data_IF_659366785249
#
_entry.id   IF_659366785249
#
_cell.length_a   1.000
_cell.length_b   1.000
_cell.length_c   1.000
_cell.angle_alpha   90.00
_cell.angle_beta   90.00
_cell.angle_gamma   90.00
#
_symmetry.space_group_name_H-M   'P 1'
#
loop_
_entity.id
_entity.type
_entity.pdbx_description
1 polymer ?
#
# COMPACT_ATOMS: atom_id res chain seq x y z
N UNK A 1 7.73 -24.83 27.93
CA UNK A 1 7.73 -24.94 26.49
C UNK A 1 7.54 -22.79 25.96
N UNK A 2 8.32 -22.26 25.58
CA UNK A 2 8.31 -20.82 25.40
C UNK A 2 7.00 -20.77 24.01
N UNK A 3 6.16 -19.83 24.65
CA UNK A 3 4.93 -19.11 23.78
C UNK A 3 5.53 -17.90 23.00
N UNK A 4 4.36 -17.78 21.88
CA UNK A 4 4.56 -16.25 20.98
C UNK A 4 3.23 -15.59 21.80
N UNK A 5 3.46 -14.70 22.58
CA UNK A 5 2.10 -13.90 23.12
C UNK A 5 1.85 -13.09 21.98
N UNK A 6 2.69 -12.33 20.86
CA UNK A 6 2.72 -11.08 20.42
C UNK A 6 3.72 -11.26 19.56
N UNK A 7 3.05 -10.65 18.17
CA UNK A 7 3.59 -10.33 16.57
C UNK A 7 3.14 -9.46 16.55
N UNK A 8 4.39 -7.98 16.14
CA UNK A 8 3.71 -7.03 15.33
C UNK A 8 4.69 -6.82 14.27
N UNK A 9 3.67 -7.15 12.97
CA UNK A 9 3.96 -7.06 11.43
C UNK A 9 4.04 -5.42 11.97
N UNK A 10 5.24 -4.29 11.85
CA UNK A 10 5.64 -3.32 11.52
C UNK A 10 6.36 -2.74 10.76
N UNK A 11 7.31 -3.48 10.30
CA UNK A 11 8.68 -3.39 8.92
C UNK A 11 7.50 -2.67 7.33
N UNK A 12 7.94 -2.08 7.16
CA UNK A 12 7.55 -1.32 6.01
C UNK A 12 8.46 -0.70 5.12
N UNK A 13 8.15 -0.04 4.01
CA UNK A 13 8.98 0.75 2.72
C UNK A 13 8.31 1.47 2.54
N UNK A 14 7.94 2.85 1.76
CA UNK A 14 7.24 4.16 1.21
C UNK A 14 7.90 4.52 -0.30
N UNK A 15 7.41 5.15 -1.24
CA UNK A 15 7.78 6.01 -1.89
C UNK A 15 8.99 5.39 -2.47
N UNK A 16 9.45 4.37 -3.34
CA UNK A 16 10.22 4.32 -4.22
C UNK A 16 10.03 5.08 -6.15
N UNK A 17 10.58 5.76 -6.22
CA UNK A 17 10.13 6.62 -7.58
C UNK A 17 10.00 5.36 -8.57
N UNK A 18 11.00 4.38 -8.41
CA UNK A 18 11.34 3.37 -9.48
C UNK A 18 10.64 2.26 -9.44
N UNK A 19 9.81 1.59 -10.43
CA UNK A 19 8.91 0.43 -9.67
C UNK A 19 10.41 -0.53 -9.85
N UNK A 20 10.00 -1.44 -8.55
CA UNK A 20 10.93 -2.33 -8.36
C UNK A 20 10.19 -3.27 -8.27
N UNK A 21 10.34 -4.79 -8.15
CA UNK A 21 9.70 -6.32 -8.03
C UNK A 21 10.69 -6.63 -6.53
N UNK A 22 10.76 -7.19 -5.68
CA UNK A 22 10.84 -8.28 -5.37
C UNK A 22 11.31 -10.07 -6.26
N UNK A 23 12.02 -10.95 -6.07
CA UNK A 23 12.96 -11.32 -6.32
C UNK A 23 11.48 -12.69 -6.71
N UNK A 24 10.18 -12.68 -5.96
CA UNK A 24 8.93 -13.02 -6.42
C UNK A 24 8.08 -12.56 -7.24
N UNK A 25 8.85 -11.70 -7.86
CA UNK A 25 7.99 -10.59 -8.73
C UNK A 25 6.95 -10.00 -8.27
N UNK A 26 6.94 -10.07 -7.45
CA UNK A 26 5.77 -8.35 -6.32
C UNK A 26 6.69 -7.24 -6.19
N UNK A 27 5.46 -6.35 -6.17
CA UNK A 27 5.95 -4.86 -6.17
C UNK A 27 6.29 -4.69 -4.65
N UNK A 28 7.48 -4.17 -4.66
CA UNK A 28 8.29 -4.04 -3.04
C UNK A 28 7.60 -3.16 -2.29
N UNK A 29 6.85 -2.29 -2.68
CA UNK A 29 5.85 -1.41 -1.51
C UNK A 29 4.31 -2.36 -1.33
N UNK A 30 4.30 -3.51 -2.30
CA UNK A 30 3.45 -4.71 -1.77
C UNK A 30 3.50 -5.18 -0.35
N UNK A 31 5.07 -5.40 -0.34
CA UNK A 31 5.86 -6.59 0.57
C UNK A 31 5.86 -5.71 2.03
N UNK A 32 5.83 -6.27 3.33
CA UNK A 32 4.83 -6.26 4.45
C UNK A 32 5.14 -4.73 4.91
N UNK A 33 3.98 -4.43 4.78
CA UNK A 33 4.17 -2.91 5.15
C UNK A 33 2.53 -2.43 6.57
N UNK A 34 2.89 -1.56 6.96
CA UNK A 34 1.78 -1.10 8.19
C UNK A 34 1.28 0.85 7.61
N UNK A 35 0.39 1.07 7.82
CA UNK A 35 -0.25 1.99 7.68
C UNK A 35 -1.19 2.93 6.62
N UNK A 36 -2.55 2.49 6.42
CA UNK A 36 -3.41 3.49 5.27
C UNK A 36 -3.43 4.72 5.64
N UNK A 37 -3.65 5.39 4.53
CA UNK A 37 -4.22 6.82 4.41
C UNK A 37 -5.84 6.41 4.39
N UNK A 38 -6.16 6.80 5.61
CA UNK A 38 -7.43 6.58 5.14
C UNK A 38 -8.31 7.84 5.01
N UNK A 39 -7.60 9.04 4.38
CA UNK A 39 -8.28 10.49 3.55
C UNK A 39 -8.44 10.06 2.49
N UNK A 40 -8.15 8.97 1.67
CA UNK A 40 -8.61 8.47 0.31
C UNK A 40 -8.99 7.35 0.42
N UNK A 41 -10.38 7.31 -0.12
CA UNK A 41 -11.24 6.11 -0.16
C UNK A 41 -10.35 4.84 -0.34
N UNK A 42 -11.20 3.92 0.27
CA UNK A 42 -10.38 2.65 0.10
C UNK A 42 -9.92 2.12 -1.56
N UNK A 43 -8.64 2.32 -2.23
CA UNK A 43 -8.77 1.70 -3.36
C UNK A 43 -8.22 0.15 -3.24
N UNK A 44 -9.16 -0.32 -4.37
CA UNK A 44 -8.84 -1.77 -4.27
C UNK A 44 -7.76 -1.76 -4.67
N UNK A 45 -6.71 -3.09 -4.55
CA UNK A 45 -5.46 -3.32 -4.79
C UNK A 45 -6.15 -3.62 -6.36
N UNK A 46 -4.99 -3.72 -7.16
CA UNK A 46 -5.05 -4.05 -8.67
C UNK A 46 -4.98 -5.53 -8.55
N UNK A 47 -5.97 -6.36 -7.93
CA UNK A 47 -6.06 -7.46 -8.42
C UNK A 47 -5.60 -8.13 -9.49
N UNK A 48 -5.85 -7.54 -10.81
CA UNK A 48 -5.91 -8.16 -11.96
C UNK A 48 -4.52 -7.56 -12.37
N UNK A 49 -3.36 -7.11 -12.14
CA UNK A 49 -2.29 -6.83 -12.31
C UNK A 49 -1.35 -6.36 -10.94
N UNK A 50 -1.23 -6.92 -9.50
CA UNK A 50 -0.22 -6.59 -8.29
C UNK A 50 1.10 -6.52 -8.80
N UNK A 51 1.52 -6.70 -10.01
CA UNK A 51 3.22 -6.28 -10.44
C UNK A 51 2.74 -5.05 -11.48
N UNK A 52 1.89 -4.16 -11.07
CA UNK A 52 1.89 -2.55 -11.82
C UNK A 52 2.70 -2.67 -13.35
N UNK A 53 2.28 -4.09 -14.02
CA UNK A 53 2.76 -4.08 -15.66
C UNK A 53 1.94 -3.23 -16.72
N UNK A 54 0.48 -3.48 -16.02
CA UNK A 54 -0.28 -2.86 -17.09
C UNK A 54 -0.60 -1.07 -16.97
N UNK A 55 -0.66 -0.19 -17.71
CA UNK A 55 -1.15 1.08 -17.82
C UNK A 55 -2.60 1.00 -16.86
N UNK A 56 -2.61 2.04 -16.44
CA UNK A 56 -3.78 2.38 -15.44
C UNK A 56 -5.14 2.05 -16.19
N UNK A 57 -4.94 2.53 -17.21
CA UNK A 57 -5.82 2.43 -18.63
C UNK A 57 -6.73 1.13 -19.18
N UNK A 58 -5.50 0.26 -18.85
CA UNK A 58 -6.24 -1.34 -19.12
C UNK A 58 -6.57 -1.77 -18.18
N UNK A 59 -6.79 -1.97 -16.77
CA UNK A 59 -7.03 -2.41 -15.98
C UNK A 59 -8.56 -2.21 -15.62
N UNK A 60 -9.43 -2.79 -14.35
CA UNK A 60 -10.77 -2.28 -14.61
C UNK A 60 -10.71 -0.93 -13.68
N UNK A 61 -12.08 -0.27 -13.90
CA UNK A 61 -12.04 0.66 -13.28
C UNK A 61 -12.05 0.77 -12.10
N UNK A 62 -12.99 -0.17 -11.59
CA UNK A 62 -12.89 -0.63 -9.86
C UNK A 62 -11.83 -0.41 -9.12
N UNK A 63 -10.63 -1.11 -9.66
CA UNK A 63 -8.96 -1.40 -9.27
C UNK A 63 -8.47 -0.52 -9.62
N UNK A 64 -8.75 0.62 -9.95
CA UNK A 64 -7.66 1.65 -11.18
C UNK A 64 -7.60 3.16 -10.01
N UNK A 65 -6.72 3.35 -9.52
CA UNK A 65 -6.47 4.65 -8.69
C UNK A 65 -7.23 5.98 -9.34
N UNK A 66 -7.50 6.52 -8.24
CA UNK A 66 -8.46 8.20 -8.91
C UNK A 66 -7.16 8.97 -9.35
N UNK A 67 -7.27 9.03 -10.58
CA UNK A 67 -6.15 10.07 -10.90
C UNK A 67 -6.45 11.26 -11.10
N UNK A 68 -7.87 11.75 -11.52
CA UNK A 68 -8.56 12.92 -10.56
C UNK A 68 -8.22 13.52 -9.64
N UNK A 69 -8.10 12.82 -8.56
CA UNK A 69 -7.79 13.06 -6.97
C UNK A 69 -6.45 13.57 -6.82
N UNK A 70 -5.22 12.13 -7.42
CA UNK A 70 -3.87 12.35 -7.36
C UNK A 70 -3.27 13.88 -8.01
N UNK A 71 -4.13 14.25 -9.25
CA UNK A 71 -3.64 15.41 -10.02
C UNK A 71 -4.12 16.56 -9.36
N UNK A 72 -4.95 16.76 -8.67
CA UNK A 72 -5.66 17.82 -7.67
C UNK A 72 -5.03 18.23 -6.35
N UNK A 73 -4.46 16.62 -5.81
CA UNK A 73 -3.22 16.58 -5.14
C UNK A 73 -1.52 16.79 -5.23
N UNK A 74 -1.74 17.23 -6.39
CA UNK A 74 -0.33 17.74 -7.12
C UNK A 74 0.51 16.49 -6.33
N UNK A 75 0.30 15.59 -7.02
CA UNK A 75 1.35 13.76 -6.98
C UNK A 75 1.71 13.96 -8.31
N UNK A 76 3.11 13.82 -8.87
CA UNK A 76 4.39 14.19 -9.73
C UNK A 76 5.01 12.81 -9.67
N UNK A 77 5.17 12.19 -10.95
CA UNK A 77 6.41 10.74 -11.07
C UNK A 77 7.62 11.55 -11.79
N UNK A 78 9.10 11.79 -11.25
CA UNK A 78 9.63 11.92 -12.28
C UNK A 78 9.30 14.11 -13.35
N UNK A 79 8.78 14.77 -12.16
CA UNK A 79 8.40 16.26 -13.05
C UNK A 79 7.14 16.06 -13.67
N UNK A 80 6.76 15.33 -13.82
CA UNK A 80 5.00 15.11 -14.47
C UNK A 80 3.86 14.64 -13.51
N UNK A 81 3.34 15.32 -13.54
CA UNK A 81 1.49 14.61 -13.32
C UNK A 81 1.34 13.41 -13.50
N UNK A 82 0.87 12.82 -12.42
CA UNK A 82 0.35 11.77 -12.54
C UNK A 82 -0.62 11.36 -13.39
N UNK A 83 -0.59 10.41 -14.25
CA UNK A 83 -1.82 10.16 -15.37
C UNK A 83 -2.12 8.64 -15.92
N UNK A 84 -3.07 8.10 -16.35
CA UNK A 84 -4.29 7.08 -16.80
C UNK A 84 -3.16 5.87 -17.66
N UNK A 85 -2.11 7.05 -18.28
CA UNK A 85 -1.18 5.98 -19.22
C UNK A 85 -0.14 5.19 -18.33
N UNK A 86 0.22 5.72 -17.23
CA UNK A 86 1.12 5.15 -16.11
C UNK A 86 0.88 3.86 -15.77
N UNK A 87 1.80 3.21 -15.99
CA UNK A 87 1.55 1.73 -15.46
C UNK A 87 1.89 1.40 -13.44
N UNK A 88 2.57 2.70 -13.30
CA UNK A 88 3.26 2.69 -11.92
C UNK A 88 3.06 4.12 -10.93
N UNK A 89 2.39 4.28 -9.94
CA UNK A 89 2.12 5.41 -9.19
C UNK A 89 2.33 5.16 -8.04
N UNK A 90 3.48 5.74 -7.17
CA UNK A 90 4.39 5.26 -5.87
C UNK A 90 3.51 5.10 -4.93
N UNK A 91 2.58 6.26 -4.98
CA UNK A 91 1.07 6.90 -4.07
C UNK A 91 0.39 5.41 -4.03
N UNK A 92 -0.23 5.35 -5.05
CA UNK A 92 -0.77 4.13 -4.86
C UNK A 92 -0.86 2.91 -4.57
N UNK A 93 0.71 2.52 -4.97
CA UNK A 93 1.57 1.11 -4.61
C UNK A 93 1.53 1.31 -2.98
N UNK A 94 1.68 2.32 -2.50
CA UNK A 94 1.90 2.49 -0.93
C UNK A 94 0.50 2.03 -0.65
N UNK A 95 -0.75 2.90 -1.26
CA UNK A 95 -1.42 2.65 -0.53
C UNK A 95 -2.75 1.77 -0.59
N UNK A 96 -1.93 0.66 -1.85
CA UNK A 96 -2.81 -0.57 -1.83
C UNK A 96 -2.03 -1.32 -1.02
N UNK A 97 -0.76 -1.57 -0.73
CA UNK A 97 0.00 -1.89 0.23
C UNK A 97 -0.59 -1.97 1.73
N UNK A 98 -0.89 -0.93 1.88
CA UNK A 98 -1.90 -0.38 3.24
C UNK A 98 -3.01 -1.25 3.05
N UNK A 99 -3.98 -1.27 2.22
CA UNK A 99 -5.33 -1.64 2.32
C UNK A 99 -4.72 -3.44 2.09
N UNK A 100 -3.81 -3.63 2.14
CA UNK A 100 -3.92 -5.56 1.95
C UNK A 100 -3.63 -5.50 3.12
N UNK A 101 -2.85 -5.19 4.25
CA UNK A 101 -2.60 -5.30 5.70
C UNK A 101 -3.90 -5.12 6.31
N UNK A 102 -4.66 -4.32 6.16
CA UNK A 102 -6.50 -4.21 6.92
C UNK A 102 -7.08 -5.40 6.29
N UNK A 103 -6.95 -5.91 5.64
CA UNK A 103 -7.81 -6.97 4.40
C UNK A 103 -7.37 -8.01 5.26
N UNK A 104 -5.90 -8.28 5.32
CA UNK A 104 -5.14 -9.23 6.14
C UNK A 104 -5.49 -9.92 7.40
N UNK A 105 -5.42 -8.47 8.46
CA UNK A 105 -6.06 -8.42 9.35
C UNK A 105 -7.41 -9.30 9.87
N UNK A 106 -8.65 -8.58 8.85
CA UNK A 106 -10.17 -9.38 8.80
C UNK A 106 -9.99 -10.36 8.14
N UNK A 107 -9.84 -10.76 7.14
CA UNK A 107 -9.29 -12.25 7.24
C UNK A 107 -8.33 -13.40 7.77
N UNK A 108 -7.63 -12.94 8.42
CA UNK A 108 -6.99 -13.65 9.73
C UNK A 108 -8.03 -13.54 10.90
N UNK A 109 -8.52 -13.09 11.34
CA UNK A 109 -9.52 -13.30 12.40
C UNK A 109 -10.93 -13.96 11.98
N UNK A 110 -11.05 -13.98 10.94
CA UNK A 110 -12.46 -14.45 10.44
C UNK A 110 -12.19 -16.22 10.00
N UNK A 111 -10.65 -16.61 10.01
CA UNK A 111 -10.47 -17.91 9.62
C UNK A 111 -9.79 -18.20 10.58
N UNK A 112 -8.88 -17.50 12.02
CA UNK A 112 -7.92 -18.04 12.63
C UNK A 112 -8.46 -17.51 14.53
N UNK A 113 -9.52 -17.07 14.51
CA UNK A 113 -9.76 -16.23 15.88
C UNK A 113 -10.15 -17.84 16.14
N UNK A 114 -11.17 -18.08 16.05
CA UNK A 114 -11.60 -19.33 16.63
C UNK A 114 -10.45 -20.66 17.12
N UNK A 115 -9.83 -20.82 16.11
CA UNK A 115 -9.11 -21.83 16.29
C UNK A 115 -7.76 -21.61 17.12
N UNK A 116 -7.37 -20.20 17.18
CA UNK A 116 -6.09 -20.44 17.93
C UNK A 116 -6.62 -19.36 19.13
N UNK A 117 -7.66 -18.76 19.58
CA UNK A 117 -7.92 -17.87 20.28
C UNK A 117 -7.01 -16.67 20.24
N UNK A 118 -6.53 -16.05 19.35
CA UNK A 118 -5.30 -14.86 18.82
C UNK A 118 -6.40 -14.03 17.88
N UNK A 119 -6.17 -12.63 18.44
CA UNK A 119 -6.25 -11.28 18.01
C UNK A 119 -5.65 -10.51 17.33
N UNK A 120 -6.50 -10.38 15.47
CA UNK A 120 -5.67 -9.61 14.83
C UNK A 120 -5.80 -8.50 14.82
N UNK A 121 -5.25 -7.19 14.62
CA UNK A 121 -5.58 -5.88 14.48
C UNK A 121 -4.77 -5.03 13.69
N UNK A 122 -5.48 -4.44 13.27
CA UNK A 122 -5.00 -3.02 12.06
C UNK A 122 -4.55 -2.04 12.65
N UNK A 123 -3.21 -1.45 13.18
CA UNK A 123 -3.35 0.16 14.24
C UNK A 123 -2.96 0.89 12.68
N UNK A 124 -2.80 2.30 13.03
CA UNK A 124 -2.95 3.30 12.30
C UNK A 124 -2.69 4.74 13.53
N UNK A 125 -0.74 4.69 13.40
CA UNK A 125 -0.10 5.83 14.29
C UNK A 125 -0.31 7.16 14.12
N UNK A 126 -0.93 7.55 12.95
CA UNK A 126 -0.94 9.40 12.42
C UNK A 126 0.12 9.06 11.71
N UNK A 127 0.59 10.59 11.71
CA UNK A 127 1.67 10.49 11.27
C UNK A 127 2.97 10.76 12.26
N UNK A 128 3.72 10.07 12.13
CA UNK A 128 5.05 9.85 12.81
C UNK A 128 6.06 10.57 12.10
N UNK A 129 7.23 11.18 13.02
CA UNK A 129 8.06 12.02 11.98
C UNK A 129 9.48 10.82 12.32
N UNK A 130 9.69 9.67 11.45
CA UNK A 130 10.36 8.91 10.84
C UNK A 130 11.42 9.29 9.86
N UNK A 131 12.30 8.37 9.56
CA UNK A 131 13.29 8.50 8.74
C UNK A 131 12.05 7.61 7.48
N UNK A 132 10.75 7.09 7.58
CA UNK A 132 9.67 6.66 6.20
C UNK A 132 9.84 7.48 5.26
N UNK A 133 9.61 8.87 5.98
CA UNK A 133 9.54 9.99 4.81
C UNK A 133 10.22 10.93 3.38
N UNK A 134 11.75 10.13 4.16
CA UNK A 134 12.26 10.82 3.36
C UNK A 134 12.65 11.12 1.50
N UNK A 135 11.52 10.18 1.28
CA UNK A 135 11.77 10.31 0.05
C UNK A 135 10.32 11.29 -0.30
N UNK A 136 9.58 11.52 0.46
CA UNK A 136 8.62 13.01 0.00
C UNK A 136 9.26 14.16 -0.70
N UNK A 137 9.96 14.68 -1.77
CA UNK A 137 10.43 15.46 -2.17
C UNK A 137 10.37 16.85 -1.26
N UNK A 138 11.11 17.44 -0.61
CA UNK A 138 10.97 18.82 0.31
C UNK A 138 10.21 19.73 0.25
N UNK A 139 9.08 19.60 0.41
CA UNK A 139 7.74 20.17 0.51
C UNK A 139 7.76 21.26 1.77
N UNK A 140 8.35 21.89 1.78
CA UNK A 140 8.84 23.25 2.57
C UNK A 140 7.83 24.35 1.76
#
# INVERSE_FOLDING_TARGET
MSTIDLVINNAGTMWFPEHTLTPDGVELTLAPHHGARTDTQVSPPPFSDLAWTKPASAILENECPSFAMMKAAGIELHGELVNESMSYVPTAAYVHGKTANLLYSVDLNQRLYDQLESLSLAVRLGEVTTEFGRNFSDQA
#
